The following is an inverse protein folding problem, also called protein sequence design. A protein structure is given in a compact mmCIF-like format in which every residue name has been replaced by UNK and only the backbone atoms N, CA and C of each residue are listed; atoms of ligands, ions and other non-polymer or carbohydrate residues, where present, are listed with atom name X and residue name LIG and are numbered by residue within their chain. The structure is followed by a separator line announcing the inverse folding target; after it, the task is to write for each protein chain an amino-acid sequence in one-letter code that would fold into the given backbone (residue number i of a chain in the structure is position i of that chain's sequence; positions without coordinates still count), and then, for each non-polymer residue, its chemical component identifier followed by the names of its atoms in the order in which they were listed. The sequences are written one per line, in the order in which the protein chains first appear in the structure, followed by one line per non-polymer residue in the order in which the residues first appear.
data_IF_810905678605
#
_entry.id   IF_810905678605
#
_cell.length_a   1.000
_cell.length_b   1.000
_cell.length_c   1.000
_cell.angle_alpha   90.00
_cell.angle_beta   90.00
_cell.angle_gamma   90.00
#
_symmetry.space_group_name_H-M   'P 1'
#
loop_
_entity.id
_entity.type
_entity.pdbx_description
1 polymer ?
#
# COMPACT_ATOMS: atom_id res chain seq x y z
N UNK A 1 -1.07 -4.09 -12.23
CA UNK A 1 -2.12 -4.62 -10.94
C UNK A 1 -3.12 -3.19 -10.15
N UNK A 2 -3.41 -2.45 -10.81
CA UNK A 2 -3.95 -1.33 -9.79
C UNK A 2 -5.29 -0.61 -10.32
N UNK A 3 -6.08 -1.33 -11.36
CA UNK A 3 -6.91 -0.33 -11.48
C UNK A 3 -8.45 -0.63 -10.94
N UNK A 4 -8.68 -1.47 -10.57
CA UNK A 4 -9.61 -2.49 -9.04
C UNK A 4 -9.26 -1.26 -7.94
N UNK A 5 -8.37 -0.86 -7.63
CA UNK A 5 -8.54 0.47 -6.40
C UNK A 5 -8.56 1.19 -6.89
N UNK A 6 -8.65 1.68 -8.26
CA UNK A 6 -9.74 2.96 -8.43
C UNK A 6 -11.11 3.22 -9.10
N UNK A 7 -11.52 1.61 -9.21
CA UNK A 7 -13.04 1.26 -8.80
C UNK A 7 -13.58 1.53 -7.74
N UNK A 8 -12.85 0.46 -6.92
CA UNK A 8 -13.36 0.77 -5.68
C UNK A 8 -13.17 1.61 -5.18
N UNK A 9 -12.67 2.71 -5.64
CA UNK A 9 -12.48 3.72 -4.51
C UNK A 9 -13.70 5.08 -5.09
N UNK A 10 -13.93 4.63 -6.35
CA UNK A 10 -15.06 5.39 -6.62
C UNK A 10 -16.56 4.87 -6.17
N UNK A 11 -16.22 3.77 -6.00
CA UNK A 11 -17.83 2.79 -5.67
C UNK A 11 -18.14 3.47 -3.71
N UNK A 12 -16.73 3.33 -3.27
CA UNK A 12 -17.16 3.37 -1.73
C UNK A 12 -16.07 5.42 -1.27
N UNK A 13 -17.14 6.16 -1.40
CA UNK A 13 -16.41 7.66 -1.60
C UNK A 13 -15.74 8.14 -0.01
N UNK A 14 -16.31 6.91 1.06
CA UNK A 14 -16.30 7.67 2.04
C UNK A 14 -14.88 6.47 2.56
N UNK A 15 -14.76 5.77 1.90
CA UNK A 15 -12.95 4.68 2.36
C UNK A 15 -12.17 5.58 1.80
N UNK A 16 -10.73 5.54 1.86
CA UNK A 16 -9.62 5.55 1.70
C UNK A 16 -8.99 4.05 0.85
N UNK A 17 -8.69 4.20 -0.42
CA UNK A 17 -9.09 2.73 -1.07
C UNK A 17 -7.41 3.07 -2.12
N UNK A 18 -6.30 2.21 -1.58
CA UNK A 18 -4.84 3.32 -1.93
C UNK A 18 -4.42 1.29 -2.69
N UNK A 19 -3.15 1.34 -3.36
CA UNK A 19 -2.54 0.65 -3.45
C UNK A 19 -0.88 1.22 -3.54
N UNK A 20 0.04 0.31 -3.14
CA UNK A 20 1.59 0.41 -2.90
C UNK A 20 2.09 -1.13 -3.30
N UNK A 21 3.18 -0.41 -3.46
CA UNK A 21 4.33 -1.48 -3.76
C UNK A 21 5.26 -1.59 -2.72
N UNK A 22 5.57 -2.42 -1.47
CA UNK A 22 6.38 -2.26 -0.21
C UNK A 22 7.47 -2.06 -0.48
N UNK A 23 8.62 -2.36 -1.97
CA UNK A 23 9.57 -2.87 -2.34
C UNK A 23 9.92 -4.01 -2.37
N UNK A 24 11.31 -4.68 -1.71
CA UNK A 24 12.02 -5.86 -2.36
C UNK A 24 12.20 -6.37 -1.43
N UNK A 25 11.02 -6.95 -0.18
CA UNK A 25 11.13 -6.80 1.15
C UNK A 25 12.00 -8.50 1.31
N UNK A 26 12.74 -8.44 2.55
CA UNK A 26 13.15 -9.46 2.87
C UNK A 26 12.22 -10.86 3.73
N UNK A 27 10.86 -11.53 2.76
CA UNK A 27 10.61 -12.63 3.04
C UNK A 27 10.01 -13.57 2.46
N UNK A 28 9.58 -14.86 2.77
CA UNK A 28 9.45 -16.12 2.38
C UNK A 28 8.88 -15.89 0.91
N UNK A 29 8.02 -14.97 0.18
CA UNK A 29 7.77 -14.98 -1.01
C UNK A 29 8.86 -14.83 -2.22
N UNK A 30 9.73 -14.36 -1.60
CA UNK A 30 11.25 -14.21 -2.30
C UNK A 30 12.25 -15.06 -1.45
N UNK A 31 12.01 -16.26 -1.00
CA UNK A 31 13.21 -16.93 -0.50
C UNK A 31 13.87 -16.09 0.42
N UNK A 32 13.55 -15.55 1.22
CA UNK A 32 14.27 -14.59 2.22
C UNK A 32 15.00 -13.67 1.74
N UNK A 33 15.25 -13.43 0.26
CA UNK A 33 16.06 -12.42 -0.53
C UNK A 33 15.42 -11.05 -0.33
N UNK A 34 16.30 -9.97 -0.59
CA UNK A 34 15.30 -8.38 -0.35
C UNK A 34 16.41 -7.66 -0.22
N UNK A 35 16.34 -6.37 -0.74
CA UNK A 35 17.06 -5.23 0.15
C UNK A 35 16.59 -4.53 1.65
N UNK A 36 15.47 -4.95 1.95
CA UNK A 36 14.77 -3.93 2.75
C UNK A 36 13.88 -5.26 3.99
N UNK A 37 14.25 -5.17 5.45
CA UNK A 37 13.36 -5.68 5.99
C UNK A 37 11.73 -5.79 6.35
N UNK A 38 11.64 -6.48 6.78
CA UNK A 38 9.45 -6.55 6.80
C UNK A 38 9.47 -5.27 7.63
N UNK A 39 10.13 -4.59 8.62
CA UNK A 39 9.71 -3.50 9.00
C UNK A 39 9.77 -2.35 8.25
N UNK A 40 10.71 -2.43 7.05
CA UNK A 40 11.09 -1.11 6.31
C UNK A 40 10.02 -1.31 5.58
N UNK A 41 9.50 -2.41 5.06
CA UNK A 41 8.41 -2.84 3.69
C UNK A 41 7.14 -2.96 4.38
N UNK A 42 7.03 -2.61 5.70
CA UNK A 42 5.77 -2.51 6.65
C UNK A 42 5.06 -0.69 6.95
N UNK A 43 6.29 0.06 6.72
CA UNK A 43 6.32 1.37 6.95
C UNK A 43 4.87 1.58 5.99
N UNK A 44 5.49 1.75 4.56
CA UNK A 44 4.23 2.23 3.48
C UNK A 44 2.59 1.69 3.58
N UNK A 45 2.74 0.43 3.99
CA UNK A 45 0.89 -0.03 4.23
C UNK A 45 0.12 0.45 5.59
N UNK A 46 1.42 0.59 6.56
CA UNK A 46 0.88 1.08 7.70
C UNK A 46 0.42 2.60 7.99
N UNK A 47 1.18 3.55 6.99
CA UNK A 47 0.99 4.76 6.65
C UNK A 47 -0.20 5.15 6.02
N UNK A 48 -0.53 4.43 5.44
CA UNK A 48 -1.76 4.21 4.72
C UNK A 48 -2.74 3.56 5.29
N UNK A 49 -2.94 3.08 6.24
CA UNK A 49 -4.17 2.76 7.14
C UNK A 49 -4.00 3.48 8.18
N UNK A 50 -3.73 4.49 8.50
CA UNK A 50 -3.21 5.51 9.40
C UNK A 50 -3.41 7.02 8.93
N UNK A 51 -4.07 6.98 7.19
CA UNK A 51 -3.92 7.95 6.97
C UNK A 51 -5.31 9.11 7.61
N UNK A 52 -5.34 10.25 7.84
CA UNK A 52 -6.48 11.24 8.46
C UNK A 52 -7.82 11.23 7.64
N UNK A 53 -9.03 11.28 8.08
CA UNK A 53 -9.67 11.19 7.30
C UNK A 53 -9.69 12.75 5.88
N UNK A 54 -9.27 13.39 6.31
CA UNK A 54 -8.90 14.61 4.80
C UNK A 54 -7.76 14.10 3.82
N UNK A 55 -6.68 13.03 4.20
CA UNK A 55 -5.86 12.24 3.62
C UNK A 55 -6.51 12.19 2.08
N UNK A 56 -5.31 12.79 1.21
CA UNK A 56 -5.60 12.07 -0.23
C UNK A 56 -5.61 10.24 -0.67
N UNK A 57 -6.66 10.84 -1.44
CA UNK A 57 -7.09 8.91 -1.67
C UNK A 57 -6.75 8.68 -3.15
N UNK A 58 -6.63 7.48 -3.74
CA UNK A 58 -6.27 6.84 -5.06
C UNK A 58 -4.79 7.20 -5.49
N UNK A 59 -4.35 7.28 -4.70
CA UNK A 59 -2.26 7.17 -5.03
C UNK A 59 -1.70 5.70 -5.34
N UNK A 60 -1.13 5.97 -6.42
CA UNK A 60 0.15 4.66 -6.02
C UNK A 60 1.33 4.94 -5.57
N UNK A 61 1.75 4.24 -4.32
CA UNK A 61 2.96 4.91 -3.68
C UNK A 61 4.33 3.66 -3.88
N UNK A 62 5.40 3.77 -3.99
CA UNK A 62 6.27 2.87 -4.18
C UNK A 62 7.48 3.49 -3.09
#
# INVERSE_FOLDING_TARGET
MNAYTRILAKKFPNFKVNCLCPGFVITDINDNIGWMSVEEGAEGPVKLALLPDDGLSVLFFS
#
